data_IF_265446378873
#
_entry.id   IF_265446378873
#
_cell.length_a   1.000
_cell.length_b   1.000
_cell.length_c   1.000
_cell.angle_alpha   90.00
_cell.angle_beta   90.00
_cell.angle_gamma   90.00
#
_symmetry.space_group_name_H-M   'P 1'
#
loop_
_entity.id
_entity.type
_entity.pdbx_description
1 polymer ?
#
# COMPACT_ATOMS: atom_id res chain seq x y z
N UNK A 1 23.91 -21.90 5.74
CA UNK A 1 23.46 -20.83 4.23
C UNK A 1 22.71 -21.34 3.87
N UNK A 2 21.37 -21.90 4.95
CA UNK A 2 20.16 -21.29 4.52
C UNK A 2 19.06 -20.83 4.89
N UNK A 3 19.50 -19.99 5.79
CA UNK A 3 18.41 -18.71 6.22
C UNK A 3 18.21 -17.22 5.33
N UNK A 4 18.74 -17.36 4.32
CA UNK A 4 18.94 -16.02 3.34
C UNK A 4 17.76 -16.32 1.92
N UNK A 5 17.23 -17.32 1.62
CA UNK A 5 16.88 -17.58 0.56
C UNK A 5 15.48 -17.34 0.59
N UNK A 6 14.86 -17.16 2.18
CA UNK A 6 13.59 -17.08 2.22
C UNK A 6 13.27 -15.56 1.98
N UNK A 7 13.92 -14.58 1.96
CA UNK A 7 13.42 -13.17 1.98
C UNK A 7 13.41 -12.84 0.85
N UNK A 8 14.46 -13.28 -0.29
CA UNK A 8 15.08 -13.48 -1.55
C UNK A 8 13.85 -13.79 -2.42
N UNK A 9 13.10 -14.95 -1.95
CA UNK A 9 12.08 -15.21 -2.55
C UNK A 9 11.04 -14.83 -2.58
N UNK A 10 10.64 -13.89 -1.83
CA UNK A 10 9.22 -13.13 -1.56
C UNK A 10 9.43 -11.76 -1.83
N UNK A 11 10.82 -11.41 -2.81
CA UNK A 11 10.65 -10.24 -3.53
C UNK A 11 10.06 -9.99 -4.31
N UNK A 12 9.88 -10.95 -5.24
CA UNK A 12 9.09 -10.92 -6.52
C UNK A 12 7.35 -10.84 -6.41
N UNK A 13 7.11 -11.07 -5.34
CA UNK A 13 5.56 -11.51 -5.04
C UNK A 13 5.30 -10.08 -4.06
N UNK A 14 6.39 -9.50 -3.51
CA UNK A 14 6.09 -7.78 -2.80
C UNK A 14 6.37 -6.46 -3.92
N UNK A 15 6.86 -7.09 -5.04
CA UNK A 15 7.17 -5.96 -6.25
C UNK A 15 5.72 -6.48 -7.13
N UNK A 16 5.22 -7.49 -6.98
CA UNK A 16 3.94 -7.77 -7.82
C UNK A 16 3.01 -7.07 -6.97
N UNK A 17 2.90 -6.98 -5.66
CA UNK A 17 1.91 -6.11 -5.03
C UNK A 17 2.01 -4.50 -4.93
N UNK A 18 3.38 -4.01 -5.09
CA UNK A 18 3.71 -2.64 -4.76
C UNK A 18 2.90 -2.27 -6.85
N UNK A 19 3.25 -3.51 -7.71
CA UNK A 19 2.67 -2.55 -8.95
C UNK A 19 1.06 -2.76 -8.81
N UNK A 20 0.43 -3.74 -8.53
CA UNK A 20 -0.72 -4.15 -8.41
C UNK A 20 -1.43 -2.91 -7.12
N UNK A 21 -0.64 -2.22 -6.28
CA UNK A 21 -1.09 -0.72 -5.36
C UNK A 21 -0.64 0.67 -6.02
N UNK A 22 0.39 0.19 -7.15
CA UNK A 22 0.83 1.82 -7.78
C UNK A 22 -0.91 2.11 -8.70
N UNK A 23 -0.98 0.74 -9.66
CA UNK A 23 -2.44 0.75 -10.43
C UNK A 23 -3.36 1.32 -9.77
N UNK A 24 -3.96 0.66 -8.52
CA UNK A 24 -5.01 0.93 -8.00
C UNK A 24 -4.73 3.07 -7.16
N UNK A 25 -3.38 3.14 -6.97
CA UNK A 25 -3.61 4.62 -6.53
C UNK A 25 -3.47 5.63 -7.76
N UNK A 26 -2.72 5.32 -9.41
CA UNK A 26 -3.03 6.06 -10.34
C UNK A 26 -4.40 6.24 -10.58
N UNK A 27 -5.55 5.11 -10.30
CA UNK A 27 -6.77 5.37 -10.99
C UNK A 27 -7.70 6.03 -9.96
N UNK A 28 -7.67 5.36 -8.79
CA UNK A 28 -8.32 6.36 -7.67
C UNK A 28 -7.71 7.70 -7.77
N UNK A 29 -6.34 8.17 -8.14
CA UNK A 29 -6.15 10.07 -7.68
C UNK A 29 -6.61 10.32 -9.07
N UNK A 30 -6.81 9.57 -10.18
CA UNK A 30 -7.80 10.15 -11.47
C UNK A 30 -9.33 10.41 -11.40
N UNK A 31 -9.58 9.10 -11.01
CA UNK A 31 -11.09 9.63 -10.53
C UNK A 31 -11.45 10.32 -9.56
N UNK A 32 -10.58 10.80 -8.27
CA UNK A 32 -10.65 12.18 -7.51
C UNK A 32 -10.52 13.37 -8.28
N UNK A 33 -9.38 13.28 -9.46
CA UNK A 33 -9.22 14.61 -9.92
C UNK A 33 -10.31 15.22 -10.68
N UNK A 34 -10.75 13.93 -11.44
CA UNK A 34 -12.20 14.26 -12.27
C UNK A 34 -13.63 14.46 -11.58
N UNK A 35 -13.60 14.00 -10.21
CA UNK A 35 -14.64 14.41 -9.46
C UNK A 35 -14.85 15.72 -8.74
N UNK A 36 -13.06 16.44 -8.67
CA UNK A 36 -13.09 17.40 -8.18
C UNK A 36 -13.37 18.85 -8.88
N UNK A 37 -13.25 18.24 -10.82
CA UNK A 37 -13.46 19.17 -11.60
C UNK A 37 -14.67 19.47 -12.15
N UNK A 38 -15.80 18.14 -11.66
CA UNK A 38 -16.86 18.30 -12.23
C UNK A 38 -18.13 18.58 -10.47
N UNK A 39 -17.36 18.73 -9.37
CA UNK A 39 -18.39 19.28 -8.51
C UNK A 39 -18.69 20.38 -8.36
N UNK A 40 -20.11 20.76 -8.80
CA UNK A 40 -20.66 22.07 -8.66
C UNK A 40 -20.53 22.68 -6.73
N UNK A 41 -20.56 23.77 -6.49
CA UNK A 41 -20.28 24.86 -5.34
C UNK A 41 -21.50 23.85 -4.53
N UNK A 42 -22.72 23.66 -4.84
CA UNK A 42 -23.36 23.42 -4.00
C UNK A 42 -23.92 22.00 -3.58
N UNK A 43 -23.02 20.75 -4.17
CA UNK A 43 -22.99 19.51 -3.91
C UNK A 43 -22.46 18.80 -3.18
N UNK A 44 -22.93 19.53 -1.61
CA UNK A 44 -22.42 18.54 -0.71
C UNK A 44 -22.35 17.52 0.39
N UNK A 45 -23.19 16.46 -1.02
CA UNK A 45 -22.94 14.88 -1.14
C UNK A 45 -21.70 14.39 -1.88
N UNK A 46 -21.27 15.43 -2.59
CA UNK A 46 -20.52 14.83 -3.82
C UNK A 46 -19.02 15.19 -2.93
N UNK A 47 -19.17 16.28 -2.10
CA UNK A 47 -17.93 16.53 -1.65
C UNK A 47 -17.60 15.97 -0.33
N UNK A 48 -18.22 15.03 -0.03
CA UNK A 48 -18.62 14.62 1.45
C UNK A 48 -17.70 12.99 0.72
N UNK A 49 -18.10 12.23 -0.39
CA UNK A 49 -17.62 11.46 -1.40
C UNK A 49 -16.47 11.17 -1.00
N UNK A 50 -15.81 12.65 -1.85
CA UNK A 50 -15.01 12.99 -2.38
C UNK A 50 -13.72 12.80 -1.68
N UNK A 51 -14.16 13.50 -0.32
CA UNK A 51 -13.39 13.84 1.11
C UNK A 51 -12.87 12.23 1.44
N UNK A 52 -13.47 11.12 1.23
CA UNK A 52 -13.88 9.85 1.40
C UNK A 52 -12.83 9.32 0.40
N UNK A 53 -12.93 9.17 -0.61
CA UNK A 53 -11.96 8.97 -1.80
C UNK A 53 -10.18 8.96 -1.38
N UNK A 54 -10.19 10.49 -1.11
CA UNK A 54 -8.98 11.17 -0.70
C UNK A 54 -8.81 10.40 0.71
N UNK A 55 -9.42 10.03 1.62
CA UNK A 55 -8.69 9.29 2.86
C UNK A 55 -8.52 7.84 2.65
N UNK A 56 -9.06 7.32 1.44
CA UNK A 56 -8.42 6.11 1.31
C UNK A 56 -7.44 6.33 0.29
N UNK A 57 -6.96 7.20 -0.52
CA UNK A 57 -5.57 7.50 -1.17
C UNK A 57 -4.72 7.64 0.18
N UNK A 58 -5.13 8.52 0.68
CA UNK A 58 -3.99 8.58 1.83
C UNK A 58 -3.82 6.74 3.06
N UNK A 59 -4.55 6.28 2.82
CA UNK A 59 -4.53 4.92 3.89
C UNK A 59 -4.04 3.62 2.33
N UNK A 60 -4.08 4.10 1.45
CA UNK A 60 -3.48 3.24 0.02
C UNK A 60 -1.67 3.75 0.12
N UNK A 61 -1.79 5.19 -0.04
CA UNK A 61 -0.20 5.37 -0.44
C UNK A 61 0.43 4.92 1.09
N UNK A 62 -0.37 4.88 2.59
CA UNK A 62 0.31 4.47 3.97
C UNK A 62 0.81 2.62 3.62
N UNK A 63 0.04 2.10 3.02
CA UNK A 63 0.22 0.70 3.06
C UNK A 63 1.08 0.53 1.77
N UNK A 64 1.40 1.42 1.13
CA UNK A 64 2.69 1.06 -0.23
C UNK A 64 3.97 2.18 0.39
N UNK A 65 3.95 2.83 1.17
CA UNK A 65 5.10 3.06 1.77
C UNK A 65 5.77 1.93 2.69
N UNK A 66 4.79 1.36 3.71
CA UNK A 66 5.25 0.33 4.06
C UNK A 66 6.16 -0.81 3.30
N UNK A 67 5.49 -1.08 2.14
CA UNK A 67 5.84 -2.12 1.45
C UNK A 67 7.36 -2.08 0.88
N UNK A 68 7.56 -0.43 0.62
CA UNK A 68 8.71 0.16 0.28
C UNK A 68 9.96 -0.11 1.49
N UNK A 69 9.80 0.25 2.41
CA UNK A 69 10.53 -0.10 3.72
C UNK A 69 10.78 -1.78 3.55
N UNK A 70 9.58 -2.20 3.88
CA UNK A 70 9.74 -3.90 4.17
C UNK A 70 10.59 -4.41 3.06
N UNK A 71 10.44 -3.78 2.12
CA UNK A 71 11.57 -4.89 0.42
C UNK A 71 13.01 -4.38 0.74
N UNK A 72 13.17 -2.78 1.07
CA UNK A 72 14.12 -2.25 1.61
C UNK A 72 15.06 -2.87 2.58
N UNK A 73 14.33 -3.03 3.37
CA UNK A 73 15.34 -4.12 4.63
C UNK A 73 15.35 -5.43 3.96
N UNK A 74 14.72 -6.00 3.60
CA UNK A 74 14.81 -7.36 3.09
C UNK A 74 15.98 -7.10 2.32
N UNK A 75 16.35 -6.82 0.99
CA UNK A 75 17.55 -6.35 0.31
C UNK A 75 18.43 -6.15 0.83
N UNK A 76 18.45 -4.80 1.99
CA UNK A 76 19.36 -4.43 3.15
C UNK A 76 20.28 -5.83 3.76
N UNK A 77 19.04 -6.50 4.23
CA UNK A 77 19.98 -7.89 4.75
C UNK A 77 20.26 -8.68 3.81
N UNK A 78 19.72 -9.12 2.60
CA UNK A 78 20.65 -9.59 1.82
C UNK A 78 21.71 -9.34 1.66
N UNK A 79 22.30 -7.83 1.37
CA UNK A 79 23.69 -7.49 1.13
C UNK A 79 24.48 -7.13 2.10
N UNK A 80 23.79 -7.40 3.63
CA UNK A 80 24.73 -7.58 4.55
C UNK A 80 24.86 -8.92 4.78
N UNK A 81 24.45 -10.14 5.05
CA UNK A 81 24.61 -11.42 4.77
C UNK A 81 26.28 -11.76 3.79
N UNK A 82 25.70 -11.09 2.89
CA UNK A 82 26.64 -11.44 1.29
C UNK A 82 28.14 -10.86 1.84
N UNK A 83 28.29 -9.65 2.30
CA UNK A 83 29.23 -9.13 2.83
C UNK A 83 29.52 -9.78 3.86
N UNK A 84 29.00 -10.62 4.52
CA UNK A 84 29.32 -11.06 6.04
C UNK A 84 29.63 -10.63 6.94
N UNK A 85 29.37 -9.06 7.08
CA UNK A 85 29.56 -8.11 7.96
C UNK A 85 28.99 -8.56 9.34
N UNK A 86 27.77 -8.96 8.73
CA UNK A 86 27.22 -9.11 10.77
C UNK A 86 25.88 -10.03 10.56
N UNK A 87 25.91 -10.48 11.05
CA UNK A 87 24.64 -11.71 11.34
C UNK A 87 23.70 -11.66 12.13
N UNK A 88 24.14 -10.31 13.13
CA UNK A 88 22.66 -9.58 14.14
C UNK A 88 21.89 -9.12 13.11
N UNK A 89 22.76 -8.15 12.57
CA UNK A 89 22.15 -6.78 11.41
C UNK A 89 21.18 -7.55 10.56
N UNK A 90 22.10 -8.62 9.86
CA UNK A 90 20.84 -9.03 9.02
C UNK A 90 19.59 -9.77 9.58
N UNK A 91 19.66 -10.01 10.70
CA UNK A 91 18.38 -11.12 11.24
C UNK A 91 17.55 -9.63 11.98
N UNK A 92 17.90 -8.72 12.28
CA UNK A 92 16.98 -7.88 12.38
C UNK A 92 16.22 -6.87 11.21
N UNK A 93 17.47 -6.93 10.18
CA UNK A 93 16.61 -6.25 8.98
C UNK A 93 15.39 -7.19 8.24
N UNK A 94 16.00 -8.01 8.52
CA UNK A 94 14.82 -9.65 7.98
C UNK A 94 13.37 -9.04 8.62
N UNK A 95 13.71 -9.31 10.20
CA UNK A 95 12.44 -9.11 10.70
C UNK A 95 11.62 -8.08 10.68
N UNK A 96 12.34 -6.92 10.64
CA UNK A 96 11.57 -5.39 10.11
C UNK A 96 11.04 -5.41 9.38
N UNK A 97 11.54 -5.81 7.91
CA UNK A 97 11.41 -6.00 7.40
C UNK A 97 9.56 -6.48 6.49
N UNK A 98 9.94 -8.11 7.25
CA UNK A 98 8.99 -9.12 7.45
C UNK A 98 7.93 -8.27 7.97
N UNK A 99 8.17 -8.04 9.39
CA UNK A 99 6.83 -7.03 9.57
C UNK A 99 5.91 -6.07 9.28
N UNK A 100 7.06 -5.01 8.84
CA UNK A 100 6.70 -3.99 7.86
C UNK A 100 5.52 -4.39 6.69
N UNK A 101 5.81 -5.36 6.04
CA UNK A 101 5.14 -5.93 4.50
C UNK A 101 3.75 -6.52 5.41
N UNK A 102 3.45 -7.05 6.65
CA UNK A 102 2.67 -7.49 7.22
C UNK A 102 1.86 -6.65 7.66
N UNK A 103 1.96 -5.19 8.00
CA UNK A 103 1.57 -4.27 8.56
C UNK A 103 0.56 -3.30 7.20
N UNK A 104 1.67 -3.44 6.17
CA UNK A 104 1.34 -3.12 5.10
C UNK A 104 0.04 -4.08 4.11
N UNK A 105 0.22 -5.28 3.97
CA UNK A 105 -0.84 -5.99 3.72
C UNK A 105 -2.19 -5.78 4.79
N UNK A 106 -2.03 -5.31 5.93
CA UNK A 106 -3.51 -5.18 7.18
C UNK A 106 -4.19 -3.73 6.68
N UNK A 107 -2.93 -2.58 6.01
CA UNK A 107 -3.92 -1.39 5.61
C UNK A 107 -4.42 -1.68 4.35
N UNK A 108 -3.89 -2.59 3.22
CA UNK A 108 -4.34 -2.89 2.02
C UNK A 108 -5.37 -3.59 2.34
N UNK A 109 -5.70 -4.64 3.16
CA UNK A 109 -7.29 -5.11 3.38
C UNK A 109 -8.48 -4.12 3.71
N UNK A 110 -7.78 -3.19 5.23
CA UNK A 110 -8.86 -1.91 5.25
C UNK A 110 -9.00 -1.27 4.28
N UNK A 111 -8.04 -1.05 3.58
CA UNK A 111 -8.46 -0.18 1.66
C UNK A 111 -9.61 -0.62 1.26
N UNK A 112 -9.43 -1.78 0.83
CA UNK A 112 -10.29 -2.75 0.33
C UNK A 112 -11.80 -3.07 0.56
N UNK A 113 -11.51 -3.40 1.99
CA UNK A 113 -13.50 -3.26 2.89
C UNK A 113 -13.97 -1.75 2.63
N UNK A 114 -13.08 -0.84 2.87
CA UNK A 114 -13.73 0.75 2.51
C UNK A 114 -14.14 1.00 1.38
N UNK A 115 -12.94 0.62 0.17
CA UNK A 115 -13.61 0.85 -0.88
C UNK A 115 -14.67 0.38 -1.17
N UNK A 116 -15.39 -1.02 -0.98
CA UNK A 116 -16.57 -1.25 -1.13
C UNK A 116 -17.52 -0.72 -0.77
N UNK A 117 -17.97 -0.28 0.43
CA UNK A 117 -18.62 0.83 0.90
C UNK A 117 -18.91 1.81 0.42
N UNK A 118 -17.37 2.75 0.36
CA UNK A 118 -17.75 3.71 -1.09
C UNK A 118 -18.78 3.86 -1.77
N UNK A 119 -18.42 2.95 -2.41
CA UNK A 119 -18.98 2.06 -3.80
C UNK A 119 -20.77 1.72 -3.67
N UNK A 120 -20.60 1.58 -2.39
CA UNK A 120 -22.28 0.90 -2.18
C UNK A 120 -23.24 2.69 -1.65
N UNK A 121 -21.89 3.51 -1.06
CA UNK A 121 -22.77 4.57 -0.86
C UNK A 121 -23.50 5.34 -2.13
N UNK A 122 -22.53 5.25 -2.56
CA UNK A 122 -22.51 6.41 -3.99
C UNK A 122 -23.51 5.65 -5.19
N UNK A 123 -23.70 4.55 -5.06
CA UNK A 123 -24.74 3.75 -5.56
C UNK A 123 -25.77 4.32 -5.41
N UNK A 124 -26.03 3.73 -4.07
CA UNK A 124 -27.33 4.59 -3.13
C UNK A 124 -27.88 5.67 -3.27
N UNK A 125 -26.68 6.76 -3.49
CA UNK A 125 -26.92 8.24 -3.88
C UNK A 125 -27.39 8.86 -5.17
N UNK A 126 -27.22 7.79 -6.03
CA UNK A 126 -27.67 7.54 -7.58
C UNK A 126 -29.14 7.04 -8.22
N UNK A 127 -29.86 6.79 -6.90
CA UNK A 127 -31.36 6.38 -6.94
C UNK A 127 -32.01 7.13 -5.84
#
# INVERSE_FOLDING_TARGET
MENWYVPITILPGIALLILSTSNLLIALSGEIKQRILDIHPDNHRGKTVTLKKLKQLKLLNRGMVGFYIGSGCMVGAGIQDFLAYSKLISKILMLSGSLSIFVSIAFLIVFSIRAVRIRQEEFNDSI
#
